data_IF_408333272066
#
_entry.id   IF_408333272066
#
_cell.length_a   1.000
_cell.length_b   1.000
_cell.length_c   1.000
_cell.angle_alpha   90.00
_cell.angle_beta   90.00
_cell.angle_gamma   90.00
#
_symmetry.space_group_name_H-M   'P 1'
#
loop_
_entity.id
_entity.type
_entity.pdbx_description
1 polymer ?
#
# COMPACT_ATOMS: atom_id res chain seq x y z
N UNK A 1 -3.43 7.93 -25.96
CA UNK A 1 -1.84 6.95 -26.84
C UNK A 1 -2.56 5.91 -25.83
N UNK A 2 -2.36 4.60 -26.47
CA UNK A 2 -2.29 3.52 -25.81
C UNK A 2 -0.83 3.07 -25.55
N UNK A 3 -0.61 2.76 -24.25
CA UNK A 3 0.74 2.12 -24.38
C UNK A 3 1.22 0.47 -24.01
N UNK A 4 2.57 0.39 -24.55
CA UNK A 4 3.00 -0.65 -24.98
C UNK A 4 2.73 -2.09 -23.09
N UNK A 5 2.11 -3.17 -23.49
CA UNK A 5 2.61 -4.19 -22.01
C UNK A 5 3.90 -3.26 -21.04
N UNK A 6 4.71 -3.66 -21.71
CA UNK A 6 5.92 -3.47 -21.04
C UNK A 6 6.28 -1.90 -20.55
N UNK A 7 5.53 -1.16 -21.48
CA UNK A 7 5.36 0.26 -21.10
C UNK A 7 4.65 0.70 -19.60
N UNK A 8 3.77 0.07 -19.40
CA UNK A 8 2.44 -0.13 -18.34
C UNK A 8 3.01 -0.75 -17.37
N UNK A 9 3.57 -1.69 -17.45
CA UNK A 9 4.63 -2.82 -16.39
C UNK A 9 5.65 -1.66 -16.03
N UNK A 10 6.31 -0.86 -16.42
CA UNK A 10 7.44 0.12 -15.85
C UNK A 10 6.67 1.02 -15.38
N UNK A 11 5.80 1.74 -15.70
CA UNK A 11 4.97 2.65 -14.78
C UNK A 11 4.55 2.28 -13.55
N UNK A 12 4.00 1.15 -13.44
CA UNK A 12 3.11 0.44 -12.52
C UNK A 12 4.07 0.44 -10.99
N UNK A 13 5.14 -0.33 -11.43
CA UNK A 13 5.99 -1.07 -10.56
C UNK A 13 6.81 0.10 -9.87
N UNK A 14 7.39 1.23 -11.12
CA UNK A 14 8.05 2.48 -10.39
C UNK A 14 6.77 3.10 -9.49
N UNK A 15 5.23 3.45 -9.94
CA UNK A 15 4.74 3.64 -8.93
C UNK A 15 4.60 3.25 -7.58
N UNK A 16 4.43 1.89 -7.41
CA UNK A 16 4.72 0.95 -6.39
C UNK A 16 5.86 0.77 -6.12
N UNK A 17 6.76 0.69 -6.41
CA UNK A 17 7.74 1.04 -5.63
C UNK A 17 8.16 2.49 -4.86
N UNK A 18 7.74 3.65 -5.77
CA UNK A 18 8.13 4.76 -4.60
C UNK A 18 7.28 5.16 -3.29
N UNK A 19 5.81 4.43 -3.70
CA UNK A 19 4.73 4.49 -2.76
C UNK A 19 5.02 3.83 -1.56
N UNK A 20 5.62 2.72 -1.76
CA UNK A 20 6.33 1.68 -0.56
C UNK A 20 7.45 2.37 0.01
N UNK A 21 8.64 3.19 -0.84
CA UNK A 21 9.83 3.77 0.20
C UNK A 21 9.27 5.05 0.62
N UNK A 22 8.33 5.67 0.42
CA UNK A 22 7.88 6.78 0.98
C UNK A 22 7.14 6.41 2.54
N UNK A 23 6.89 4.93 2.22
CA UNK A 23 6.51 4.10 3.70
C UNK A 23 7.39 3.87 4.44
N UNK A 24 7.97 3.14 3.74
CA UNK A 24 8.89 1.70 4.64
C UNK A 24 10.51 2.28 4.34
N UNK A 25 11.17 3.51 5.87
CA UNK A 25 12.17 3.35 5.42
C UNK A 25 12.69 4.29 6.40
N UNK A 26 13.78 4.24 6.35
CA UNK A 26 14.90 4.62 8.14
C UNK A 26 14.26 6.20 8.36
N UNK A 27 13.57 7.22 7.46
CA UNK A 27 13.13 8.62 8.47
C UNK A 27 11.68 8.07 9.12
N UNK A 28 11.05 7.47 8.28
CA UNK A 28 9.24 7.21 9.43
C UNK A 28 9.85 6.30 10.13
N UNK A 29 10.61 5.22 10.64
CA UNK A 29 10.37 4.10 11.37
C UNK A 29 12.16 4.18 11.90
N UNK A 30 12.65 3.73 13.48
CA UNK A 30 13.38 3.46 13.75
C UNK A 30 14.32 2.48 13.20
N UNK A 31 15.72 2.04 13.40
CA UNK A 31 15.97 0.81 12.46
C UNK A 31 15.42 -0.33 13.25
N UNK A 32 15.14 -1.64 12.24
CA UNK A 32 14.89 -2.76 13.48
C UNK A 32 15.62 -3.47 13.90
N UNK A 33 14.96 -4.30 14.88
CA UNK A 33 16.25 -5.33 15.43
C UNK A 33 15.41 -6.49 13.96
N UNK A 34 16.90 -6.75 13.81
CA UNK A 34 16.81 -7.94 12.59
C UNK A 34 17.21 -8.96 13.26
N UNK A 35 18.07 -9.47 14.40
CA UNK A 35 18.35 -10.97 15.02
C UNK A 35 16.95 -11.44 15.68
N UNK A 36 15.85 -11.23 15.75
CA UNK A 36 14.55 -11.63 16.04
C UNK A 36 13.43 -11.23 15.38
N UNK A 37 12.24 -11.95 15.32
CA UNK A 37 11.01 -11.13 15.49
C UNK A 37 10.78 -9.76 15.93
N UNK A 38 10.55 -8.91 15.69
CA UNK A 38 10.54 -7.30 15.88
C UNK A 38 9.19 -7.17 15.92
N UNK A 39 9.25 -5.54 16.18
CA UNK A 39 8.02 -4.57 15.64
C UNK A 39 8.71 -3.59 15.30
N UNK A 40 7.91 -2.65 14.01
CA UNK A 40 8.81 -1.51 13.68
C UNK A 40 8.19 -0.63 14.47
N UNK A 41 8.91 0.55 15.12
CA UNK A 41 9.04 2.15 15.85
C UNK A 41 8.83 3.23 15.26
N UNK A 42 7.63 4.12 15.12
CA UNK A 42 7.54 4.88 14.26
C UNK A 42 8.43 6.22 15.18
N UNK A 43 8.97 6.99 14.29
CA UNK A 43 10.01 8.12 14.92
C UNK A 43 9.50 9.05 15.82
N UNK A 44 8.29 9.24 15.56
CA UNK A 44 7.23 10.38 16.39
C UNK A 44 5.39 10.08 15.67
N UNK A 45 4.52 10.57 16.21
CA UNK A 45 3.65 11.06 16.26
C UNK A 45 3.19 11.29 14.60
N UNK A 46 3.73 12.47 14.36
CA UNK A 46 3.48 12.81 13.08
C UNK A 46 3.97 11.67 11.64
N UNK A 47 5.19 10.78 12.37
CA UNK A 47 5.47 9.80 11.41
C UNK A 47 4.44 9.14 10.83
N UNK A 48 4.01 8.49 12.04
CA UNK A 48 2.78 6.94 11.99
C UNK A 48 1.24 7.92 11.41
N UNK A 49 1.05 9.19 11.58
CA UNK A 49 0.24 9.68 10.62
C UNK A 49 0.42 9.72 9.39
N UNK A 50 2.22 10.39 8.81
CA UNK A 50 2.05 10.69 7.42
C UNK A 50 1.81 8.86 6.81
N UNK A 51 2.31 8.03 7.43
CA UNK A 51 2.18 6.64 7.17
C UNK A 51 0.93 6.22 6.90
N UNK A 52 -0.01 6.47 7.36
CA UNK A 52 -1.65 6.08 7.56
C UNK A 52 -2.25 6.95 6.60
N UNK A 53 -2.01 7.94 5.71
CA UNK A 53 -2.42 8.94 4.98
C UNK A 53 -1.91 7.98 3.77
N UNK A 54 -0.44 8.06 3.49
CA UNK A 54 0.42 7.49 2.45
C UNK A 54 -0.46 5.78 1.61
N UNK A 55 -0.68 5.30 3.59
CA UNK A 55 -1.22 4.17 3.13
C UNK A 55 -2.38 3.53 2.09
N UNK A 56 -3.74 5.16 3.02
CA UNK A 56 -4.75 5.40 2.28
C UNK A 56 -4.53 5.59 1.07
N UNK A 57 -3.71 6.30 0.36
CA UNK A 57 -3.28 6.32 -0.95
C UNK A 57 -2.84 5.55 -1.95
N UNK A 58 -2.04 4.28 -1.06
CA UNK A 58 -1.57 3.39 -1.89
C UNK A 58 -2.72 2.32 -2.05
N UNK A 59 -4.19 2.27 -0.84
CA UNK A 59 -5.35 1.64 -1.12
C UNK A 59 -6.72 1.94 -1.80
N UNK A 60 -5.94 3.26 -2.70
CA UNK A 60 -6.96 4.03 -3.64
C UNK A 60 -7.11 3.55 -4.91
N UNK A 61 -8.08 3.78 -5.43
CA UNK A 61 -8.34 3.57 -6.82
C UNK A 61 -7.12 4.64 -6.93
N UNK A 62 -6.12 4.28 -8.36
CA UNK A 62 -5.48 5.04 -9.43
C UNK A 62 -6.31 5.53 -10.55
N UNK A 63 -6.41 7.11 -10.71
CA UNK A 63 -7.35 7.67 -11.48
C UNK A 63 -6.92 7.33 -12.65
N UNK A 64 -8.09 6.56 -13.38
CA UNK A 64 -8.15 6.79 -15.21
C UNK A 64 -7.28 7.53 -16.08
N UNK A 65 -8.06 8.52 -15.32
CA UNK A 65 -7.06 9.75 -16.48
C UNK A 65 -5.98 10.38 -16.41
N UNK A 66 -4.85 9.36 -15.79
CA UNK A 66 -3.83 10.00 -15.46
C UNK A 66 -2.33 8.90 -16.17
N UNK A 67 -2.93 7.56 -15.83
CA UNK A 67 -1.87 6.42 -16.18
C UNK A 67 -2.58 5.24 -17.00
N UNK A 68 -1.41 4.75 -17.41
CA UNK A 68 -1.82 3.62 -18.79
C UNK A 68 -2.55 2.57 -18.05
N UNK A 69 -3.63 2.80 -17.03
CA UNK A 69 -3.88 1.12 -16.41
C UNK A 69 -5.22 0.82 -17.00
N UNK A 70 -4.62 0.16 -18.60
CA UNK A 70 -5.88 -0.67 -19.49
C UNK A 70 -6.40 -1.23 -18.60
N UNK A 71 -5.84 -2.37 -17.50
CA UNK A 71 -6.40 -3.44 -16.45
C UNK A 71 -7.49 -3.02 -15.90
N UNK A 72 -7.95 -1.40 -15.59
CA UNK A 72 -8.58 -1.16 -14.79
C UNK A 72 -10.31 -2.28 -14.88
N UNK A 73 -10.28 -2.63 -13.84
CA UNK A 73 -11.48 -3.59 -13.35
C UNK A 73 -12.75 -3.54 -14.29
N UNK A 74 -12.92 -3.96 -15.55
CA UNK A 74 -14.36 -3.89 -16.03
C UNK A 74 -15.01 -4.29 -15.09
N UNK A 75 -15.98 -3.59 -14.03
CA UNK A 75 -17.34 -3.95 -13.89
C UNK A 75 -17.26 -3.94 -11.95
N UNK A 76 -18.16 -4.86 -11.34
CA UNK A 76 -18.43 -4.73 -9.94
C UNK A 76 -17.16 -5.52 -9.01
N UNK A 77 -16.05 -4.86 -8.58
CA UNK A 77 -15.49 -5.21 -7.71
C UNK A 77 -15.83 -6.84 -7.23
N UNK A 78 -14.82 -8.03 -7.19
CA UNK A 78 -15.52 -9.29 -6.48
C UNK A 78 -15.00 -8.86 -4.71
N UNK A 79 -13.50 -8.14 -4.52
CA UNK A 79 -12.72 -7.91 -3.26
C UNK A 79 -12.54 -6.26 -3.30
N UNK A 80 -12.53 -5.81 -2.14
CA UNK A 80 -12.29 -4.36 -2.18
C UNK A 80 -11.23 -4.19 -2.06
N UNK A 81 -10.11 -4.65 -2.27
CA UNK A 81 -8.94 -4.70 -3.07
C UNK A 81 -8.44 -4.95 -4.33
N UNK A 82 -9.27 -5.12 -5.12
CA UNK A 82 -9.60 -5.66 -6.71
C UNK A 82 -9.54 -3.84 -7.41
N UNK A 83 -8.94 -3.03 -6.71
CA UNK A 83 -9.81 -1.63 -6.99
C UNK A 83 -8.21 -0.76 -6.80
N UNK A 84 -7.05 -1.32 -6.05
CA UNK A 84 -5.91 -0.85 -5.48
C UNK A 84 -4.64 -1.06 -6.57
N UNK A 85 -3.86 -1.01 -6.49
CA UNK A 85 -2.50 -0.98 -6.48
C UNK A 85 -1.97 -2.25 -6.83
N UNK A 86 -2.58 -2.95 -5.39
CA UNK A 86 -2.24 -4.44 -5.56
C UNK A 86 -2.86 -5.61 -6.91
N UNK A 87 -4.21 -4.87 -6.93
CA UNK A 87 -4.55 -6.02 -8.34
C UNK A 87 -4.06 -5.64 -9.24
N UNK A 88 -3.70 -4.49 -9.34
CA UNK A 88 -2.64 -4.04 -10.86
C UNK A 88 -1.05 -4.78 -10.59
N UNK A 89 -0.65 -5.28 -9.80
CA UNK A 89 0.46 -5.81 -9.31
C UNK A 89 0.25 -7.68 -9.61
N UNK A 90 -0.60 -7.52 -9.09
CA UNK A 90 -1.37 -9.35 -9.79
C UNK A 90 -1.46 -9.21 -11.24
N UNK A 91 -2.01 -8.31 -12.10
CA UNK A 91 -2.35 -8.24 -13.08
C UNK A 91 -1.22 -8.30 -13.91
N UNK A 92 0.08 -7.75 -13.46
CA UNK A 92 1.06 -7.88 -14.24
C UNK A 92 2.26 -9.46 -14.10
N UNK A 93 1.91 -9.89 -13.14
CA UNK A 93 2.62 -10.90 -12.37
C UNK A 93 1.81 -12.16 -13.46
N UNK A 94 0.88 -11.98 -14.11
CA UNK A 94 0.11 -12.82 -14.83
C UNK A 94 0.48 -12.89 -16.03
N UNK A 95 1.39 -11.44 -16.74
CA UNK A 95 1.42 -11.59 -18.00
C UNK A 95 2.99 -10.62 -17.99
N UNK A 96 3.87 -11.44 -17.46
CA UNK A 96 5.35 -10.33 -16.71
C UNK A 96 5.87 -10.19 -17.95
N UNK A 97 6.27 -8.84 -18.51
CA UNK A 97 6.97 -8.18 -19.56
C UNK A 97 8.70 -8.02 -19.60
N UNK A 98 8.89 -7.66 -17.97
CA UNK A 98 10.29 -7.20 -16.98
C UNK A 98 11.11 -8.30 -16.93
N UNK A 99 10.32 -8.95 -16.18
CA UNK A 99 10.66 -9.92 -15.25
C UNK A 99 10.45 -11.57 -15.71
N UNK A 100 11.68 -12.34 -15.99
CA UNK A 100 11.22 -13.73 -16.31
C UNK A 100 9.90 -14.81 -15.18
N UNK A 101 10.33 -14.30 -13.80
CA UNK A 101 10.00 -15.21 -12.77
C UNK A 101 9.10 -13.88 -11.47
N UNK A 102 7.63 -14.40 -11.60
CA UNK A 102 6.68 -13.28 -11.24
C UNK A 102 6.49 -14.16 -9.84
N UNK A 103 6.19 -15.08 -9.23
CA UNK A 103 5.85 -15.98 -8.28
C UNK A 103 5.79 -15.38 -6.65
N UNK A 104 7.02 -14.80 -7.01
CA UNK A 104 7.66 -14.26 -5.65
C UNK A 104 7.10 -12.91 -5.30
N UNK A 105 6.49 -11.90 -6.54
CA UNK A 105 5.77 -10.98 -6.05
C UNK A 105 4.61 -11.43 -6.44
N UNK A 106 4.14 -12.18 -6.99
CA UNK A 106 2.49 -12.43 -7.01
C UNK A 106 1.95 -12.77 -5.50
N UNK A 107 3.10 -13.62 -4.87
CA UNK A 107 2.45 -14.12 -3.64
C UNK A 107 2.59 -12.87 -3.05
N UNK A 108 3.50 -12.07 -2.53
CA UNK A 108 3.15 -10.90 -1.80
C UNK A 108 2.77 -10.05 -1.62
N UNK A 109 1.92 -10.00 -3.41
CA UNK A 109 0.86 -9.00 -3.38
C UNK A 109 -0.33 -9.75 -3.08
N UNK A 110 -0.62 -11.03 -3.44
CA UNK A 110 -1.73 -11.47 -3.10
C UNK A 110 -1.61 -11.92 -1.09
N UNK A 111 -0.84 -12.05 -0.75
CA UNK A 111 -1.19 -12.23 0.75
C UNK A 111 -1.42 -10.94 1.37
N UNK A 112 -0.75 -9.63 0.83
CA UNK A 112 -1.27 -8.36 1.80
C UNK A 112 -2.72 -8.34 0.94
N UNK A 113 -3.26 -8.69 0.07
CA UNK A 113 -5.27 -8.29 -0.29
C UNK A 113 -5.27 -9.37 0.36
N UNK A 114 -5.41 -10.31 0.51
CA UNK A 114 -5.62 -11.78 1.66
C UNK A 114 -6.10 -11.20 3.31
N UNK A 115 -4.64 -10.78 3.30
CA UNK A 115 -4.72 -9.94 4.76
C UNK A 115 -5.60 -8.57 5.05
N UNK A 116 -5.93 -8.15 3.62
CA UNK A 116 -6.56 -6.29 3.87
C UNK A 116 -7.84 -6.77 4.27
N UNK A 117 -8.41 -7.72 2.65
CA UNK A 117 -9.68 -8.12 2.72
C UNK A 117 -10.55 -9.42 4.08
N UNK A 118 -9.66 -9.72 4.99
CA UNK A 118 -10.02 -10.36 5.92
C UNK A 118 -10.28 -9.19 6.69
N UNK A 119 -12.17 -9.60 7.69
CA UNK A 119 -12.46 -9.02 8.66
C UNK A 119 -11.44 -9.15 9.77
N UNK A 120 -11.09 -7.70 10.76
CA UNK A 120 -10.56 -7.32 11.86
C UNK A 120 -11.80 -7.23 12.44
N UNK A 121 -12.31 -8.30 13.72
CA UNK A 121 -12.81 -8.41 14.97
C UNK A 121 -12.33 -6.96 16.01
N UNK A 122 -13.21 -6.15 16.54
CA UNK A 122 -13.13 -5.18 17.50
C UNK A 122 -13.99 -5.21 18.38
N UNK A 123 -13.90 -6.09 19.45
CA UNK A 123 -14.43 -6.08 21.15
C UNK A 123 -15.09 -4.87 21.48
N UNK A 124 -16.32 -4.75 21.83
CA UNK A 124 -16.54 -3.54 23.06
C UNK A 124 -16.24 -2.35 22.81
N UNK A 125 -16.37 -2.12 21.48
CA UNK A 125 -16.04 -0.68 20.98
C UNK A 125 -17.08 0.23 21.50
N UNK A 126 -16.88 1.08 22.43
CA UNK A 126 -17.34 1.92 23.33
C UNK A 126 -17.21 3.51 22.44
N UNK A 127 -18.46 4.34 21.75
CA UNK A 127 -18.60 5.23 20.97
C UNK A 127 -19.61 6.21 22.04
N UNK A 128 -19.18 6.83 23.15
CA UNK A 128 -19.35 7.84 24.38
C UNK A 128 -20.60 8.92 23.95
N UNK A 129 -19.88 9.28 22.37
CA UNK A 129 -21.28 10.34 21.90
C UNK A 129 -22.35 9.85 21.33
N UNK A 130 -22.37 8.30 20.87
CA UNK A 130 -23.37 7.61 20.29
C UNK A 130 -24.02 6.99 21.54
N UNK A 131 -23.29 6.80 22.87
CA UNK A 131 -24.14 6.08 23.69
C UNK A 131 -24.16 5.13 23.84
N UNK A 132 -23.39 4.30 22.70
CA UNK A 132 -23.10 2.43 22.22
C UNK A 132 -21.98 2.07 22.46
N UNK A 133 -22.16 1.08 22.69
CA UNK A 133 -21.11 -0.21 22.94
C UNK A 133 -21.11 -1.26 21.40
N UNK A 134 -20.31 -1.84 20.75
CA UNK A 134 -20.65 -2.83 20.09
C UNK A 134 -19.38 -3.16 19.55
N UNK A 135 -19.66 -4.41 19.75
CA UNK A 135 -18.47 -5.85 18.47
C UNK A 135 -18.60 -4.98 16.94
N UNK A 136 -16.91 -4.58 16.49
CA UNK A 136 -17.33 -4.14 15.14
C UNK A 136 -16.65 -5.59 14.65
N UNK A 137 -17.44 -5.55 13.86
CA UNK A 137 -16.75 -6.31 12.30
C UNK A 137 -16.77 -5.58 10.97
N UNK A 138 -15.61 -5.60 10.31
CA UNK A 138 -15.04 -4.64 9.46
C UNK A 138 -13.93 -5.13 8.63
N UNK A 139 -13.66 -5.29 7.58
CA UNK A 139 -12.72 -5.49 6.34
C UNK A 139 -11.50 -4.60 7.17
N UNK A 140 -10.20 -4.93 7.12
CA UNK A 140 -9.28 -3.98 7.37
C UNK A 140 -9.23 -3.44 6.39
N UNK A 141 -9.06 -3.59 4.97
CA UNK A 141 -8.94 -2.47 4.16
C UNK A 141 -10.28 -0.99 4.32
N UNK A 142 -11.10 -1.74 4.56
CA UNK A 142 -12.29 -0.52 5.03
C UNK A 142 -11.50 0.35 5.76
N UNK A 143 -11.21 -0.01 7.26
CA UNK A 143 -10.37 0.44 8.26
C UNK A 143 -9.32 1.41 8.13
N UNK A 144 -8.47 1.31 7.24
CA UNK A 144 -7.47 1.68 7.25
C UNK A 144 -7.81 3.19 6.36
N UNK A 145 -8.34 2.70 5.51
CA UNK A 145 -8.99 3.86 4.62
C UNK A 145 -10.02 4.78 5.13
N UNK A 146 -10.55 4.22 6.31
CA UNK A 146 -10.95 5.53 7.28
C UNK A 146 -10.18 6.16 7.93
N UNK A 147 -9.05 5.56 8.60
CA UNK A 147 -8.17 6.42 9.44
C UNK A 147 -7.42 7.24 8.48
N UNK A 148 -6.93 6.19 7.58
CA UNK A 148 -6.43 8.06 6.40
C UNK A 148 -6.65 8.98 6.11
N UNK A 149 -7.90 8.80 5.78
CA UNK A 149 -8.87 9.79 5.22
C UNK A 149 -9.16 10.69 6.70
N UNK A 150 -9.36 10.13 7.63
CA UNK A 150 -9.58 11.24 8.95
C UNK A 150 -8.20 11.57 9.33
N UNK A 151 -7.15 11.55 9.38
CA UNK A 151 -5.99 11.69 9.09
C UNK A 151 -5.88 13.01 8.11
N UNK A 152 -5.86 12.56 7.05
CA UNK A 152 -5.48 13.69 5.98
C UNK A 152 -6.46 14.88 5.61
N UNK A 153 -7.75 14.51 6.05
CA UNK A 153 -8.69 15.70 5.84
C UNK A 153 -9.27 16.24 7.19
N UNK A 154 -9.80 17.86 7.40
CA UNK A 154 -10.80 17.95 8.22
C UNK A 154 -11.78 18.00 8.38
N UNK A 155 -12.96 17.80 8.78
CA UNK A 155 -14.32 17.32 9.17
C UNK A 155 -15.06 17.50 7.89
N UNK A 156 -15.04 19.04 7.41
CA UNK A 156 -15.59 19.47 6.19
C UNK A 156 -15.45 18.73 5.01
N UNK A 157 -14.31 18.05 5.05
CA UNK A 157 -14.17 17.17 3.83
C UNK A 157 -14.51 15.28 3.87
N UNK A 158 -15.16 15.05 5.28
CA UNK A 158 -15.06 13.63 5.55
C UNK A 158 -16.65 13.09 5.20
N UNK A 159 -17.41 14.18 4.50
CA UNK A 159 -18.78 13.77 3.90
C UNK A 159 -19.10 11.90 3.73
N UNK A 160 -18.27 11.51 2.49
CA UNK A 160 -18.26 10.40 2.60
C UNK A 160 -17.62 9.71 2.94
N UNK A 161 -16.82 9.81 4.54
CA UNK A 161 -16.58 8.79 5.57
C UNK A 161 -17.50 8.69 6.24
N UNK A 162 -17.99 9.82 6.55
CA UNK A 162 -19.75 9.81 7.66
C UNK A 162 -20.59 8.76 7.04
N UNK A 163 -20.42 8.97 5.66
CA UNK A 163 -21.66 8.15 5.20
C UNK A 163 -21.75 6.77 5.05
N UNK A 164 -20.18 6.38 5.24
CA UNK A 164 -19.37 4.98 5.00
C UNK A 164 -20.13 4.56 6.33
N UNK A 165 -19.34 5.36 7.92
CA UNK A 165 -19.44 5.15 9.14
C UNK A 165 -21.05 4.64 9.24
N UNK A 166 -21.74 5.57 9.15
CA UNK A 166 -23.20 5.35 9.21
C UNK A 166 -23.84 3.97 8.50
N UNK A 167 -23.18 3.90 7.39
CA UNK A 167 -23.62 2.39 6.85
C UNK A 167 -23.25 1.73 7.86
N UNK A 168 -21.85 1.62 7.76
CA UNK A 168 -21.21 0.58 9.19
C UNK A 168 -21.83 0.66 10.10
N UNK A 169 -22.06 1.16 11.46
CA UNK A 169 -23.39 1.31 11.90
C UNK A 169 -24.62 1.07 12.02
N UNK A 170 -25.52 0.65 10.56
CA UNK A 170 -26.47 0.46 9.95
C UNK A 170 -26.94 -0.97 10.00
N UNK A 171 -25.41 -1.75 9.14
CA UNK A 171 -25.16 -2.70 9.45
C UNK A 171 -25.16 -3.93 10.63
N UNK A 172 -24.82 -2.36 11.65
CA UNK A 172 -24.28 -3.56 13.04
C UNK A 172 -26.19 -3.02 13.93
N UNK A 173 -27.18 -3.01 13.21
CA UNK A 173 -28.68 -2.67 13.90
C UNK A 173 -28.42 -0.94 14.49
N UNK A 174 -27.58 -0.03 14.26
CA UNK A 174 -27.66 0.88 14.73
C UNK A 174 -27.87 1.90 13.79
N UNK A 175 -29.25 2.63 14.20
CA UNK A 175 -29.13 3.91 13.16
C UNK A 175 -28.98 5.47 13.48
N UNK A 176 -28.02 5.99 13.07
CA UNK A 176 -28.19 7.56 13.51
C UNK A 176 -27.83 8.44 12.54
N UNK A 177 -27.95 9.59 12.76
CA UNK A 177 -28.02 10.61 11.48
C UNK A 177 -26.17 11.21 11.69
N UNK A 178 -26.59 11.69 10.22
CA UNK A 178 -24.78 11.89 9.87
C UNK A 178 -24.02 13.08 11.15
N UNK A 179 -25.07 13.75 11.54
CA UNK A 179 -24.22 14.97 13.07
C UNK A 179 -23.91 14.29 13.99
N UNK A 180 -24.50 13.14 14.12
CA UNK A 180 -24.22 12.52 15.46
C UNK A 180 -22.54 11.69 14.93
N UNK A 181 -22.57 11.40 13.61
CA UNK A 181 -21.49 10.32 13.23
C UNK A 181 -20.22 11.56 13.22
N UNK A 182 -20.77 12.59 12.65
CA UNK A 182 -19.72 14.03 13.11
C UNK A 182 -18.93 14.26 14.09
N UNK A 183 -20.19 14.00 15.43
CA UNK A 183 -19.53 14.47 16.48
C UNK A 183 -18.92 13.13 17.32
N UNK A 184 -19.05 11.53 16.95
CA UNK A 184 -18.30 10.96 17.10
C UNK A 184 -16.87 10.69 16.53
N UNK A 185 -16.59 11.28 15.58
CA UNK A 185 -15.23 10.60 14.89
C UNK A 185 -14.46 11.07 15.91
N UNK A 186 -13.99 11.87 16.83
CA UNK A 186 -13.34 11.74 17.94
C UNK A 186 -12.99 10.44 18.13
N UNK A 187 -13.98 9.31 18.72
CA UNK A 187 -13.53 8.36 19.02
C UNK A 187 -13.35 7.18 18.53
N UNK A 188 -14.40 7.51 17.20
CA UNK A 188 -13.50 6.53 15.95
C UNK A 188 -12.30 7.04 15.36
N UNK A 189 -11.61 7.71 15.67
CA UNK A 189 -10.33 8.31 15.63
C UNK A 189 -9.29 7.42 16.26
N UNK A 190 -9.74 7.45 18.22
CA UNK A 190 -9.34 6.92 19.39
C UNK A 190 -9.45 5.37 18.73
N UNK A 191 -10.03 4.47 18.97
CA UNK A 191 -10.09 3.26 18.54
C UNK A 191 -9.37 3.02 17.26
N UNK A 192 -9.70 3.52 16.24
CA UNK A 192 -9.35 2.57 15.05
C UNK A 192 -7.62 3.53 14.39
N UNK A 193 -7.45 5.00 14.65
CA UNK A 193 -6.61 5.16 14.53
C UNK A 193 -5.31 5.16 15.66
N UNK A 194 -5.48 4.65 16.99
CA UNK A 194 -4.92 5.13 17.90
C UNK A 194 -4.48 3.34 18.54
N UNK A 195 -5.29 2.76 18.08
CA UNK A 195 -5.61 1.57 19.17
C UNK A 195 -5.37 0.40 17.35
N UNK A 196 -6.41 0.27 16.70
CA UNK A 196 -6.26 -1.00 15.97
C UNK A 196 -5.23 -0.76 15.04
N UNK A 197 -5.13 0.80 14.40
CA UNK A 197 -4.30 0.46 13.39
C UNK A 197 -2.47 0.47 13.93
N UNK A 198 -2.46 1.21 14.85
CA UNK A 198 -1.34 0.95 15.91
C UNK A 198 -0.85 -0.23 16.43
N UNK A 199 -1.67 -1.26 16.61
CA UNK A 199 -1.27 -2.51 16.51
C UNK A 199 -0.72 -3.32 15.27
N UNK A 200 -1.22 -3.32 14.36
CA UNK A 200 -1.97 -3.38 12.78
C UNK A 200 -0.01 -2.86 12.10
N UNK A 201 0.07 -1.51 11.97
CA UNK A 201 1.19 -1.09 11.61
C UNK A 201 2.51 -1.60 11.44
N UNK A 202 3.25 -2.57 12.20
CA UNK A 202 4.49 -3.14 12.10
C UNK A 202 4.32 -4.10 10.95
N UNK A 203 2.58 -4.84 10.90
CA UNK A 203 2.48 -6.08 9.77
C UNK A 203 1.95 -5.46 8.61
N UNK A 204 1.86 -4.34 8.51
CA UNK A 204 1.73 -3.67 7.03
C UNK A 204 2.84 -3.33 6.60
N UNK A 205 3.86 -2.42 7.43
CA UNK A 205 5.09 -2.25 6.94
C UNK A 205 5.74 -3.77 6.89
N UNK A 206 5.59 -4.70 7.35
CA UNK A 206 6.39 -6.21 6.81
C UNK A 206 5.67 -7.07 5.17
N UNK A 207 4.26 -6.44 5.04
CA UNK A 207 3.69 -6.67 3.75
C UNK A 207 4.25 -5.78 3.17
N UNK A 208 4.59 -4.56 3.15
CA UNK A 208 5.32 -3.32 2.26
C UNK A 208 6.56 -3.63 2.25
N UNK A 209 7.56 -3.85 3.16
CA UNK A 209 8.63 -4.50 2.89
C UNK A 209 9.36 -5.58 2.17
N UNK A 210 7.97 -6.66 2.47
CA UNK A 210 7.65 -8.04 1.28
C UNK A 210 7.70 -7.93 -0.22
N UNK A 211 6.68 -6.78 -0.58
CA UNK A 211 6.60 -6.38 -1.90
C UNK A 211 7.88 -5.46 -2.65
N UNK A 212 8.18 -4.78 -2.36
CA UNK A 212 9.37 -4.35 -2.36
C UNK A 212 10.91 -5.33 -2.50
N UNK A 213 10.94 -5.81 -1.75
CA UNK A 213 12.01 -7.11 -1.90
C UNK A 213 11.47 -8.08 -3.18
N UNK A 214 10.53 -8.33 -2.84
CA UNK A 214 9.81 -9.04 -4.10
C UNK A 214 9.82 -8.38 -5.88
N UNK A 215 9.82 -7.09 -5.78
CA UNK A 215 9.95 -6.27 -6.91
C UNK A 215 11.45 -6.14 -7.12
N UNK A 216 12.17 -6.26 -6.50
CA UNK A 216 14.20 -5.91 -6.13
C UNK A 216 13.92 -7.17 -6.97
N UNK A 217 13.84 -8.45 -6.32
CA UNK A 217 13.78 -10.01 -6.90
C UNK A 217 13.31 -10.06 -8.61
N UNK A 218 12.70 -9.71 -8.59
CA UNK A 218 11.58 -9.68 -9.67
C UNK A 218 12.62 -8.43 -11.19
N UNK A 219 13.05 -7.83 -10.55
CA UNK A 219 13.85 -7.16 -11.52
C UNK A 219 14.92 -6.64 -11.66
N UNK A 220 15.65 -7.83 -11.04
CA UNK A 220 17.01 -8.13 -11.10
C UNK A 220 17.96 -8.79 -12.30
N UNK A 221 16.57 -9.65 -12.68
CA UNK A 221 17.61 -10.40 -14.26
C UNK A 221 17.32 -9.61 -15.37
N UNK A 222 16.09 -8.29 -15.27
CA UNK A 222 16.24 -7.72 -16.09
C UNK A 222 17.49 -6.29 -15.89
N UNK A 223 17.70 -6.02 -14.94
CA UNK A 223 18.45 -4.89 -14.79
C UNK A 223 19.76 -5.90 -15.21
N UNK A 224 20.73 -6.93 -14.71
CA UNK A 224 21.63 -7.69 -15.12
C UNK A 224 21.58 -8.15 -16.78
N UNK A 225 20.40 -8.04 -17.19
CA UNK A 225 20.29 -8.18 -18.51
C UNK A 225 20.66 -6.55 -19.06
N UNK A 226 20.12 -5.77 -18.68
CA UNK A 226 20.21 -4.14 -19.49
C UNK A 226 21.25 -3.29 -19.52
N UNK A 227 21.69 -3.45 -18.10
CA UNK A 227 22.93 -2.79 -17.62
C UNK A 227 23.92 -2.60 -18.32
N UNK A 228 24.69 -1.95 -18.56
CA UNK A 228 25.85 -1.41 -20.08
C UNK A 228 26.90 -0.60 -18.88
N UNK A 229 28.17 -1.18 -18.89
CA UNK A 229 29.38 -0.05 -18.71
C UNK A 229 29.49 0.47 -19.80
N UNK A 230 29.52 1.90 -19.53
CA UNK A 230 30.42 3.27 -20.33
C UNK A 230 31.59 3.36 -20.28
N UNK A 231 32.34 3.99 -21.04
CA UNK A 231 33.62 4.02 -21.54
C UNK A 231 34.11 5.55 -21.41
N UNK A 232 33.18 6.61 -21.30
CA UNK A 232 33.60 7.82 -21.37
C UNK A 232 34.05 8.62 -19.94
N UNK A 233 33.58 7.89 -19.04
CA UNK A 233 34.42 8.55 -17.78
C UNK A 233 34.27 7.63 -16.31
N UNK A 234 34.35 7.80 -15.19
CA UNK A 234 34.33 6.55 -14.23
C UNK A 234 33.14 6.50 -13.76
N UNK A 235 32.26 5.26 -13.99
CA UNK A 235 30.81 5.02 -13.47
C UNK A 235 30.13 5.68 -14.88
N UNK A 236 30.06 5.70 -15.49
CA UNK A 236 29.45 5.79 -17.14
C UNK A 236 28.67 4.54 -17.02
N UNK A 237 27.34 4.61 -17.43
CA UNK A 237 26.44 3.55 -17.81
C UNK A 237 25.52 3.96 -18.53
N UNK A 238 24.82 2.70 -18.98
CA UNK A 238 23.48 2.99 -19.98
C UNK A 238 22.63 1.63 -19.91
N UNK A 239 21.61 1.59 -20.04
CA UNK A 239 20.66 0.50 -19.68
C UNK A 239 20.01 0.15 -21.27
N UNK A 240 20.21 -1.53 -21.73
CA UNK A 240 19.29 -1.48 -23.42
C UNK A 240 18.26 -1.66 -23.08
N UNK A 241 17.42 -1.01 -22.88
CA UNK A 241 16.10 -0.34 -23.15
C UNK A 241 15.02 -1.49 -23.95
N UNK A 242 14.52 -2.16 -24.00
CA UNK A 242 13.13 -2.56 -24.28
C UNK A 242 13.16 -1.63 -25.79
N UNK A 243 12.98 -2.34 -27.08
CA UNK A 243 13.04 -1.66 -28.24
C UNK A 243 10.92 -1.31 -28.25
N UNK A 244 9.87 -1.76 -27.48
CA UNK A 244 9.18 -1.76 -27.35
C UNK A 244 8.70 -0.17 -26.61
N UNK A 245 9.53 -0.08 -25.81
CA UNK A 245 9.18 1.65 -24.74
C UNK A 245 9.31 2.10 -26.04
N UNK A 246 8.77 3.19 -26.15
CA UNK A 246 8.59 4.39 -27.20
C UNK A 246 8.01 5.42 -26.81
N UNK A 247 7.61 5.64 -25.61
CA UNK A 247 6.81 6.28 -25.12
C UNK A 247 7.69 7.49 -23.91
N UNK A 248 7.86 8.55 -23.81
CA UNK A 248 8.92 9.25 -22.92
C UNK A 248 8.93 9.10 -21.44
N UNK A 249 7.89 9.06 -20.97
CA UNK A 249 7.51 8.83 -19.92
C UNK A 249 7.64 7.62 -18.99
N UNK A 250 7.34 6.42 -20.04
CA UNK A 250 7.40 4.99 -19.70
C UNK A 250 9.13 4.97 -19.62
N UNK A 251 9.77 5.14 -20.23
CA UNK A 251 11.75 5.23 -20.49
C UNK A 251 11.87 5.83 -18.92
N UNK A 252 11.55 6.92 -18.82
CA UNK A 252 11.78 7.59 -17.70
C UNK A 252 11.70 6.34 -16.89
N UNK A 253 10.99 6.33 -16.58
CA UNK A 253 10.39 5.26 -15.36
C UNK A 253 11.46 3.79 -15.58
N UNK A 254 11.12 3.25 -16.78
CA UNK A 254 12.12 2.13 -16.65
C UNK A 254 13.28 2.63 -16.26
N UNK A 255 13.74 3.64 -16.61
CA UNK A 255 15.49 3.84 -15.96
C UNK A 255 15.64 4.24 -15.20
N UNK A 256 14.52 4.83 -14.20
CA UNK A 256 14.62 4.78 -12.94
C UNK A 256 14.03 3.76 -11.88
N UNK A 257 13.48 2.91 -12.22
CA UNK A 257 13.57 1.60 -11.89
C UNK A 257 15.22 0.64 -11.99
N UNK A 258 15.61 0.40 -13.33
CA UNK A 258 16.90 0.07 -13.43
C UNK A 258 17.85 0.49 -12.32
N UNK A 259 18.04 1.79 -11.79
CA UNK A 259 18.63 2.27 -11.16
C UNK A 259 18.23 2.46 -9.67
N UNK A 260 16.99 2.14 -9.18
CA UNK A 260 16.69 1.19 -8.14
C UNK A 260 17.32 -0.02 -8.00
N UNK A 261 16.70 -0.66 -8.79
CA UNK A 261 17.61 -2.26 -8.61
C UNK A 261 19.07 -2.21 -8.25
N UNK A 262 19.78 -1.40 -9.17
CA UNK A 262 21.46 -1.19 -8.92
C UNK A 262 21.81 -0.23 -7.78
N UNK A 263 20.96 0.76 -7.18
CA UNK A 263 20.68 1.16 -5.93
C UNK A 263 20.79 0.33 -4.10
N UNK A 264 20.49 -0.97 -4.79
CA UNK A 264 20.02 -2.32 -4.04
C UNK A 264 19.11 -1.71 -2.95
N UNK A 265 18.93 -2.87 -1.54
CA UNK A 265 18.06 -2.23 -0.54
C UNK A 265 18.38 -1.82 0.46
N UNK A 266 18.50 -0.88 1.41
CA UNK A 266 18.64 0.34 2.26
C UNK A 266 18.05 -0.56 3.40
N UNK A 267 16.86 -0.45 3.20
CA UNK A 267 16.07 -0.81 4.54
C UNK A 267 16.16 -2.25 5.24
N UNK A 268 16.42 -3.16 6.57
CA UNK A 268 17.54 -4.24 6.79
C UNK A 268 15.69 -5.15 6.42
N UNK A 269 15.93 -6.31 6.27
CA UNK A 269 15.50 -6.93 6.31
C UNK A 269 14.57 -7.10 7.81
N UNK A 270 13.44 -7.82 8.18
CA UNK A 270 12.93 -7.69 9.55
C UNK A 270 11.99 -8.80 8.90
N UNK A 271 11.20 -9.10 10.17
CA UNK A 271 10.00 -10.04 10.66
C UNK A 271 9.13 -9.57 11.73
N UNK A 272 7.94 -9.64 11.84
CA UNK A 272 7.15 -9.02 12.83
C UNK A 272 6.28 -10.32 13.71
N UNK A 273 6.67 -9.62 14.86
CA UNK A 273 6.57 -10.80 16.12
C UNK A 273 5.04 -11.20 15.56
N UNK A 274 4.78 -12.43 15.75
CA UNK A 274 3.48 -13.14 15.79
C UNK A 274 2.04 -12.76 16.57
N UNK A 275 2.33 -12.11 17.88
CA UNK A 275 1.94 -12.03 19.07
C UNK A 275 1.62 -10.69 18.03
N UNK A 276 1.97 -9.79 17.48
CA UNK A 276 1.36 -8.44 17.12
C UNK A 276 0.56 -9.01 15.63
N UNK A 277 -0.07 -10.17 14.77
CA UNK A 277 -1.03 -10.16 14.06
C UNK A 277 -2.24 -11.07 14.25
N UNK A 278 -2.26 -11.49 15.82
CA UNK A 278 -3.22 -12.28 16.40
C UNK A 278 -4.44 -11.74 17.02
N UNK A 279 -4.03 -10.44 17.57
CA UNK A 279 -5.11 -10.31 18.50
C UNK A 279 -6.42 -9.30 17.91
N UNK A 280 -6.39 -8.81 16.96
CA UNK A 280 -7.59 -7.81 16.07
C UNK A 280 -7.71 -8.38 14.36
#
# INVERSE_FOLDING_TARGET
MTYAGVEQEAILLKAVWDMIDDMVNLEVFQSPVTSRPTNLVFKSGSHKRIFAILLADFLAQPRQAALPFAFAPSGQAARETDRTYLFYLEAICRQPQLGAEASGLATAASGFADWLNAECHCPAVWLPELDLSLDLRVSRVWLLKVVGDANKHNFSRLDARVRQIKAMLARHGHVVDEGMVYRALPNFQDWFYTDVFSYHASTIGEFLDQIRRALFDYLSPEYARAWRSGDRFDGDYSFDVPSEIRDPLAFGMYWELMNRVRGGLWFPAFSVSPLLKNHF
#
